data_IF_757326410083
#
_entry.id   IF_757326410083
#
_cell.length_a   1.000
_cell.length_b   1.000
_cell.length_c   1.000
_cell.angle_alpha   90.00
_cell.angle_beta   90.00
_cell.angle_gamma   90.00
#
_symmetry.space_group_name_H-M   'P 1'
#
loop_
_entity.id
_entity.type
_entity.pdbx_description
1 polymer ?
#
# COMPACT_ATOMS: atom_id res chain seq x y z
N UNK A 1 6.28 21.97 5.13
CA UNK A 1 4.78 22.05 4.57
C UNK A 1 3.78 23.38 4.97
N UNK A 2 2.86 24.20 4.39
CA UNK A 2 1.78 25.12 5.04
C UNK A 2 1.08 24.97 5.92
N UNK A 3 0.23 25.39 6.94
CA UNK A 3 -0.42 24.86 7.58
C UNK A 3 -1.90 24.82 6.94
N UNK A 4 -2.16 25.87 5.54
CA UNK A 4 -3.20 25.60 4.91
C UNK A 4 -3.09 24.13 4.29
N UNK A 5 -2.16 23.48 3.79
CA UNK A 5 -1.79 22.28 2.84
C UNK A 5 -2.22 21.19 4.13
N UNK A 6 -1.53 21.40 5.58
CA UNK A 6 -1.95 20.20 5.90
C UNK A 6 -3.15 19.99 6.45
N UNK A 7 -4.17 20.94 6.37
CA UNK A 7 -5.38 21.15 7.07
C UNK A 7 -5.99 20.74 5.81
N UNK A 8 -6.05 21.08 4.83
CA UNK A 8 -6.74 20.44 3.57
C UNK A 8 -6.40 18.53 3.53
N UNK A 9 -5.18 18.38 3.25
CA UNK A 9 -4.77 17.03 3.57
C UNK A 9 -5.94 16.22 4.48
N UNK A 10 -6.06 17.01 5.76
CA UNK A 10 -6.79 16.45 7.09
C UNK A 10 -8.15 16.53 6.67
N UNK A 11 -8.57 17.20 6.05
CA UNK A 11 -9.93 17.20 5.50
C UNK A 11 -10.00 16.84 4.48
N UNK A 12 -9.38 16.04 3.60
CA UNK A 12 -9.74 14.98 2.56
C UNK A 12 -9.17 14.04 3.14
N UNK A 13 -8.47 13.39 4.13
CA UNK A 13 -8.46 12.29 4.74
C UNK A 13 -9.37 12.17 5.66
N UNK A 14 -10.38 12.62 6.21
CA UNK A 14 -11.24 12.84 7.04
C UNK A 14 -12.34 12.34 5.87
N UNK A 15 -12.76 13.21 4.53
CA UNK A 15 -14.04 12.90 3.92
C UNK A 15 -13.61 11.23 3.15
N UNK A 16 -12.51 11.07 2.65
CA UNK A 16 -11.92 10.08 2.42
C UNK A 16 -12.58 8.81 3.16
N UNK A 17 -12.30 8.95 4.46
CA UNK A 17 -12.71 7.34 5.47
C UNK A 17 -14.03 7.94 6.24
N UNK A 18 -14.45 9.15 6.82
CA UNK A 18 -15.74 9.28 7.19
C UNK A 18 -16.46 9.85 6.36
N UNK A 19 -16.49 10.40 4.93
CA UNK A 19 -17.33 10.97 4.56
C UNK A 19 -17.72 12.31 5.08
N UNK A 20 -18.63 12.68 5.08
CA UNK A 20 -19.26 14.30 6.04
C UNK A 20 -19.47 14.28 7.26
N UNK A 21 -19.10 12.72 7.95
CA UNK A 21 -19.15 12.64 9.51
C UNK A 21 -18.02 12.75 9.80
N UNK A 22 -17.57 13.52 11.49
CA UNK A 22 -16.75 13.27 12.25
C UNK A 22 -16.34 11.78 12.66
N UNK A 23 -14.86 11.74 12.85
CA UNK A 23 -14.27 10.24 13.76
C UNK A 23 -14.92 10.34 14.92
N UNK A 24 -15.49 8.80 15.13
CA UNK A 24 -16.16 8.73 16.23
C UNK A 24 -15.72 8.90 17.94
N UNK A 25 -15.82 9.53 18.53
CA UNK A 25 -14.96 9.49 19.76
C UNK A 25 -14.35 8.53 19.95
N UNK A 26 -13.27 8.58 20.82
CA UNK A 26 -12.16 7.52 21.24
C UNK A 26 -11.30 7.68 21.99
N UNK A 27 -11.36 6.62 23.28
CA UNK A 27 -10.18 6.38 24.04
C UNK A 27 -8.61 6.27 23.35
N UNK A 28 -7.62 7.35 23.52
CA UNK A 28 -6.39 6.56 22.48
C UNK A 28 -5.84 5.60 23.12
N UNK A 29 -5.33 4.83 22.20
CA UNK A 29 -4.98 3.74 22.41
C UNK A 29 -3.29 4.05 23.50
N UNK A 30 -3.48 3.05 24.80
CA UNK A 30 -2.34 3.26 25.65
C UNK A 30 -0.73 3.47 24.67
N UNK A 31 0.05 4.16 25.34
CA UNK A 31 1.83 4.08 24.74
C UNK A 31 1.76 2.36 24.76
N UNK A 32 2.66 1.71 24.21
CA UNK A 32 2.82 0.43 23.90
C UNK A 32 3.72 -0.03 24.98
N UNK A 33 3.21 -0.69 25.68
CA UNK A 33 4.53 -1.61 26.49
C UNK A 33 5.39 -3.09 25.75
N UNK A 34 6.28 -3.12 25.84
CA UNK A 34 7.16 -3.91 24.87
C UNK A 34 8.48 -3.58 24.39
N UNK A 35 9.01 -4.83 23.86
CA UNK A 35 9.84 -3.97 22.50
C UNK A 35 9.60 -3.57 21.40
N UNK A 36 9.92 -2.02 21.46
CA UNK A 36 9.66 -1.28 20.21
C UNK A 36 10.26 -1.23 19.31
N UNK A 37 10.04 -2.39 17.97
CA UNK A 37 11.02 -2.92 17.01
C UNK A 37 11.27 -1.52 15.56
N UNK A 38 9.99 -1.45 16.01
CA UNK A 38 10.00 0.19 14.93
C UNK A 38 8.69 1.03 15.54
N UNK A 39 9.20 2.55 14.83
CA UNK A 39 8.46 3.96 15.46
C UNK A 39 8.59 4.38 13.86
N UNK A 40 7.49 4.92 13.32
CA UNK A 40 7.19 6.28 12.78
C UNK A 40 6.10 7.06 12.90
N UNK A 41 6.43 8.42 13.39
CA UNK A 41 5.56 9.72 13.46
C UNK A 41 4.61 8.69 14.35
N UNK A 42 3.71 8.76 14.72
CA UNK A 42 2.23 8.04 15.61
C UNK A 42 1.91 6.52 15.45
N UNK A 43 3.09 5.92 14.58
CA UNK A 43 2.78 4.33 14.69
C UNK A 43 3.87 3.67 15.24
N UNK A 44 3.59 2.37 15.96
CA UNK A 44 4.09 2.04 16.63
C UNK A 44 4.32 -0.18 16.27
N UNK A 45 5.12 -0.76 16.12
CA UNK A 45 5.25 -2.03 15.73
C UNK A 45 6.17 -2.29 17.23
N UNK A 46 5.34 -3.66 18.11
CA UNK A 46 5.94 -3.92 19.19
C UNK A 46 6.01 -5.45 19.08
N UNK A 47 7.07 -5.77 19.34
CA UNK A 47 6.85 -7.36 19.54
C UNK A 47 6.80 -7.94 21.15
N UNK A 48 5.97 -9.08 21.26
CA UNK A 48 5.53 -9.57 21.99
C UNK A 48 5.30 -11.30 22.09
N UNK A 49 7.25 -11.78 22.20
CA UNK A 49 7.69 -13.19 21.78
C UNK A 49 6.91 -13.19 20.42
N UNK A 50 6.36 -14.16 20.26
CA UNK A 50 5.72 -14.48 18.97
C UNK A 50 4.44 -14.00 18.38
N UNK A 51 4.00 -12.66 19.21
CA UNK A 51 3.26 -11.92 18.24
C UNK A 51 3.77 -10.43 17.88
N UNK A 52 3.48 -9.47 16.93
CA UNK A 52 3.58 -8.57 16.84
C UNK A 52 2.34 -7.50 16.80
N UNK A 53 2.15 -6.38 17.97
CA UNK A 53 0.98 -5.05 17.59
C UNK A 53 2.02 -4.33 16.88
N UNK A 54 0.77 -3.85 15.90
CA UNK A 54 0.71 -2.48 15.12
C UNK A 54 -0.04 -1.96 16.13
N UNK A 55 0.50 -0.46 16.50
CA UNK A 55 -0.54 0.90 17.33
C UNK A 55 -0.47 1.82 16.36
N UNK A 56 -1.98 2.31 16.57
CA UNK A 56 -2.44 3.79 15.95
C UNK A 56 -2.37 5.24 17.24
N UNK A 57 -1.62 5.84 17.31
CA UNK A 57 -2.00 6.76 18.70
C UNK A 57 -2.44 8.65 17.95
N UNK A 58 -2.95 8.86 16.72
CA UNK A 58 -3.21 9.58 15.88
C UNK A 58 -4.78 9.82 15.98
N UNK A 59 -5.58 10.71 16.73
CA UNK A 59 -6.96 10.63 17.01
C UNK A 59 -8.12 10.50 15.69
N UNK A 60 -7.46 10.44 14.23
CA UNK A 60 -7.79 10.23 13.59
C UNK A 60 -8.24 7.94 13.34
N UNK A 61 -7.76 7.69 13.93
CA UNK A 61 -7.00 6.07 14.15
C UNK A 61 -6.40 5.48 12.56
N UNK A 62 -6.94 4.44 12.62
CA UNK A 62 -6.70 3.71 11.47
C UNK A 62 -8.35 3.46 9.98
N UNK A 63 -9.12 4.28 10.67
CA UNK A 63 -10.11 4.11 9.43
C UNK A 63 -11.45 4.18 10.50
N UNK A 64 -12.86 4.16 10.04
CA UNK A 64 -14.10 4.28 10.46
C UNK A 64 -14.66 3.03 11.23
N UNK A 65 -13.91 2.64 10.58
CA UNK A 65 -14.26 0.87 11.25
C UNK A 65 -13.93 0.22 12.66
N UNK A 66 -14.49 -0.53 13.35
CA UNK A 66 -14.30 -1.50 14.48
C UNK A 66 -12.87 -2.27 14.15
N UNK A 67 -12.48 -2.79 13.17
CA UNK A 67 -11.11 -3.29 12.70
C UNK A 67 -10.80 -2.47 11.38
N UNK A 68 -9.55 -2.29 11.57
CA UNK A 68 -8.41 -1.58 10.36
C UNK A 68 -8.90 -2.43 9.12
N UNK A 69 -8.04 -1.65 7.98
CA UNK A 69 -8.58 -1.96 6.70
C UNK A 69 -7.66 -3.36 6.29
N UNK A 70 -6.26 -2.86 6.79
CA UNK A 70 -5.27 -3.72 6.74
C UNK A 70 -5.51 -5.23 7.46
N UNK A 71 -6.14 -5.20 8.70
CA UNK A 71 -6.94 -6.83 8.95
C UNK A 71 -7.94 -7.51 8.88
N UNK A 72 -8.60 -6.53 8.01
CA UNK A 72 -9.70 -7.47 6.84
C UNK A 72 -8.80 -7.64 5.69
N UNK A 73 -8.26 -6.71 5.04
CA UNK A 73 -7.53 -7.18 3.91
C UNK A 73 -6.66 -8.77 4.15
N UNK A 74 -5.17 -8.74 5.22
CA UNK A 74 -4.90 -9.89 5.95
C UNK A 74 -6.19 -11.32 5.88
N UNK A 75 -7.00 -10.99 6.23
CA UNK A 75 -7.80 -12.18 6.21
C UNK A 75 -8.64 -12.51 5.31
N UNK A 76 -8.80 -11.35 4.05
CA UNK A 76 -9.22 -12.07 2.98
C UNK A 76 -8.23 -12.64 1.92
N UNK A 77 -7.41 -11.82 1.83
CA UNK A 77 -5.57 -12.51 1.50
C UNK A 77 -5.67 -13.64 1.90
N UNK A 78 -5.53 -14.46 3.20
CA UNK A 78 -5.33 -15.78 3.44
C UNK A 78 -6.34 -16.69 3.15
N UNK A 79 -7.98 -16.22 2.87
CA UNK A 79 -8.63 -16.52 2.56
C UNK A 79 -9.20 -16.97 0.86
N UNK A 80 -8.41 -16.19 0.55
CA UNK A 80 -8.49 -16.07 -1.30
C UNK A 80 -7.68 -16.66 -2.32
N UNK A 81 -6.47 -16.59 -1.43
CA UNK A 81 -4.82 -16.72 -1.96
C UNK A 81 -3.91 -17.70 -1.76
N UNK A 82 -2.87 -17.95 -1.70
CA UNK A 82 -1.92 -18.85 -1.69
C UNK A 82 -0.69 -17.81 -1.29
N UNK A 83 -1.22 -16.36 -0.64
CA UNK A 83 -0.13 -15.79 -0.59
C UNK A 83 0.21 -16.01 1.29
N UNK A 84 1.27 -15.91 1.29
CA UNK A 84 1.97 -15.91 2.96
C UNK A 84 1.58 -14.32 3.91
N UNK A 85 0.46 -14.51 4.72
CA UNK A 85 0.61 -13.13 5.41
C UNK A 85 0.17 -13.68 6.96
N UNK A 86 0.67 -12.43 7.63
CA UNK A 86 0.67 -12.58 9.37
C UNK A 86 -0.49 -13.14 9.36
N UNK A 87 -1.15 -14.14 10.49
CA UNK A 87 -2.36 -14.52 10.70
C UNK A 87 -2.48 -12.56 11.58
N UNK A 88 -3.79 -12.89 11.93
CA UNK A 88 -4.57 -11.83 12.70
C UNK A 88 -5.19 -12.21 13.65
N UNK A 89 -4.67 -12.37 14.89
CA UNK A 89 -4.54 -12.90 16.08
C UNK A 89 -6.08 -11.87 16.90
N UNK A 90 -5.83 -10.54 17.00
CA UNK A 90 -6.89 -9.89 17.17
C UNK A 90 -6.71 -7.89 16.69
N UNK A 91 -7.52 -7.50 16.68
CA UNK A 91 -7.49 -6.41 15.57
C UNK A 91 -9.16 -5.31 16.79
N UNK A 92 -8.48 -4.45 16.99
CA UNK A 92 -9.75 -3.01 17.15
C UNK A 92 -9.32 -1.94 16.30
N UNK A 93 -10.34 -0.93 16.42
CA UNK A 93 -9.24 0.30 15.59
C UNK A 93 -7.90 1.01 15.79
N UNK A 94 -7.50 0.72 16.92
CA UNK A 94 -6.64 1.56 16.70
C UNK A 94 -5.11 0.20 17.26
N UNK A 95 -5.56 -0.83 17.11
CA UNK A 95 -4.56 -1.89 16.83
C UNK A 95 -4.74 -3.43 16.40
N UNK A 96 -3.45 -3.56 15.57
CA UNK A 96 -3.60 -5.34 14.48
C UNK A 96 -2.21 -5.65 15.68
N UNK A 97 -2.80 -6.95 16.36
CA UNK A 97 -2.12 -7.96 17.12
C UNK A 97 -2.06 -9.09 15.72
N UNK A 98 -0.70 -8.90 15.39
CA UNK A 98 -0.22 -10.31 14.14
C UNK A 98 0.36 -11.37 14.37
N UNK A 99 0.33 -12.18 13.94
CA UNK A 99 2.05 -13.48 14.29
C UNK A 99 3.40 -12.55 14.08
N UNK A 100 4.12 -13.07 14.52
CA UNK A 100 5.15 -12.48 14.62
C UNK A 100 6.05 -13.36 13.07
N UNK A 101 6.65 -12.61 12.41
CA UNK A 101 7.24 -13.41 11.45
C UNK A 101 9.09 -13.25 11.45
N UNK A 102 9.21 -14.73 11.54
CA UNK A 102 10.57 -14.69 11.91
C UNK A 102 11.39 -14.88 10.39
N UNK A 103 12.36 -13.89 10.03
CA UNK A 103 13.52 -13.97 8.71
C UNK A 103 13.69 -12.77 8.85
N UNK A 104 14.57 -12.60 7.74
CA UNK A 104 15.08 -10.90 7.49
C UNK A 104 14.00 -11.05 5.79
N UNK A 105 13.95 -9.36 5.87
CA UNK A 105 13.51 -8.71 4.55
C UNK A 105 14.23 -8.88 3.16
N UNK A 106 13.29 -9.01 2.42
CA UNK A 106 14.35 -9.05 1.22
C UNK A 106 15.32 -8.61 0.49
N UNK A 107 15.11 -7.28 0.95
CA UNK A 107 16.00 -6.19 1.44
C UNK A 107 17.95 -6.44 1.61
N UNK A 108 17.21 -7.14 2.81
CA UNK A 108 18.59 -8.01 3.48
C UNK A 108 19.23 -8.74 3.45
N UNK A 109 18.11 -9.94 2.91
CA UNK A 109 18.80 -10.65 2.15
C UNK A 109 19.21 -10.73 1.03
N UNK A 110 18.68 -9.67 0.15
CA UNK A 110 19.09 -9.80 -1.33
C UNK A 110 20.76 -10.31 -1.72
N UNK A 111 22.17 -9.28 -1.17
CA UNK A 111 22.52 -9.32 -1.17
C UNK A 111 23.26 -11.09 -0.92
N UNK A 112 23.11 -11.49 -0.54
CA UNK A 112 23.34 -12.99 -0.15
C UNK A 112 22.37 -14.29 -0.57
N UNK A 113 21.73 -13.75 -1.17
CA UNK A 113 20.67 -14.88 -2.01
C UNK A 113 22.11 -15.32 -3.33
N UNK A 114 21.47 -16.45 -3.66
CA UNK A 114 22.43 -17.86 -4.84
C UNK A 114 21.39 -16.64 -5.97
N UNK A 115 21.93 -17.18 -6.68
CA UNK A 115 21.25 -16.73 -8.20
C UNK A 115 20.05 -17.24 -8.39
N UNK A 116 20.06 -18.68 -8.15
CA UNK A 116 19.04 -19.84 -8.12
C UNK A 116 17.35 -19.44 -7.11
N UNK A 117 18.28 -19.09 -6.00
CA UNK A 117 17.00 -18.24 -5.07
C UNK A 117 16.48 -17.08 -5.69
N UNK A 118 17.38 -16.19 -6.21
CA UNK A 118 16.58 -14.91 -6.53
C UNK A 118 15.63 -15.36 -7.52
N UNK A 119 16.03 -16.26 -8.49
CA UNK A 119 14.98 -16.42 -10.14
C UNK A 119 13.38 -17.11 -8.99
N UNK A 120 13.67 -18.56 -8.23
CA UNK A 120 12.40 -18.55 -7.44
C UNK A 120 12.11 -17.82 -6.61
N UNK A 121 12.59 -16.37 -5.91
CA UNK A 121 12.03 -15.56 -5.44
C UNK A 121 11.18 -14.54 -6.44
N UNK A 122 11.83 -14.30 -7.48
CA UNK A 122 10.85 -13.35 -8.33
C UNK A 122 9.75 -14.47 -9.00
N UNK A 123 9.89 -15.53 -9.29
CA UNK A 123 9.09 -16.48 -9.67
C UNK A 123 7.68 -16.21 -8.68
N UNK A 124 7.80 -16.94 -7.53
CA UNK A 124 7.04 -16.42 -6.20
C UNK A 124 6.28 -14.92 -6.41
N UNK A 125 6.58 -14.15 -6.47
CA UNK A 125 6.50 -12.52 -6.48
C UNK A 125 5.45 -12.84 -7.64
N UNK A 126 5.67 -13.33 -9.22
CA UNK A 126 5.01 -13.22 -9.95
C UNK A 126 3.43 -13.67 -10.18
N UNK A 127 3.96 -15.19 -9.47
CA UNK A 127 2.63 -15.85 -9.02
C UNK A 127 1.63 -14.63 -7.94
N UNK A 128 1.88 -14.50 -7.13
CA UNK A 128 1.26 -13.97 -6.35
C UNK A 128 0.98 -12.67 -6.30
N UNK A 129 1.64 -11.85 -7.67
CA UNK A 129 1.17 -10.71 -8.05
C UNK A 129 -0.20 -11.08 -9.18
N UNK A 130 -0.17 -12.39 -9.91
CA UNK A 130 -1.23 -12.67 -10.20
C UNK A 130 -2.48 -13.12 -9.63
N UNK A 131 -1.87 -14.12 -8.69
CA UNK A 131 -3.22 -13.93 -7.87
C UNK A 131 -3.76 -12.96 -7.31
N UNK A 132 -3.36 -11.42 -6.77
CA UNK A 132 -4.22 -10.17 -6.92
C UNK A 132 -4.85 -9.71 -7.43
N UNK A 133 -4.26 -9.86 -9.39
CA UNK A 133 -4.96 -9.39 -10.26
C UNK A 133 -6.25 -9.97 -10.32
N UNK A 134 -6.48 -11.62 -10.65
CA UNK A 134 -7.26 -12.19 -10.66
C UNK A 134 -8.71 -12.04 -9.88
N UNK A 135 -8.55 -10.99 -8.78
CA UNK A 135 -9.43 -10.81 -7.79
C UNK A 135 -9.63 -9.06 -8.45
N UNK A 136 -10.87 -9.15 -8.63
CA UNK A 136 -11.71 -8.25 -9.15
C UNK A 136 -12.29 -7.02 -8.80
N UNK A 137 -12.51 -5.99 -8.50
CA UNK A 137 -13.04 -4.63 -7.90
C UNK A 137 -14.19 -4.22 -8.54
N UNK A 138 -15.05 -3.34 -8.21
CA UNK A 138 -15.61 -2.22 -9.55
C UNK A 138 -15.59 -0.90 -8.25
N UNK A 139 -15.00 -0.79 -7.86
CA UNK A 139 -14.53 0.64 -7.40
C UNK A 139 -13.04 0.70 -7.50
N UNK A 140 -12.76 2.17 -7.34
CA UNK A 140 -11.33 2.59 -6.78
C UNK A 140 -11.06 3.01 -5.43
N UNK A 141 -10.74 2.22 -3.84
CA UNK A 141 -10.65 2.41 -3.04
C UNK A 141 -10.03 1.44 -2.05
N UNK A 142 -9.82 1.91 -0.98
CA UNK A 142 -9.57 0.56 0.55
C UNK A 142 -10.49 -0.57 -0.04
N UNK A 143 -10.00 -1.86 0.94
CA UNK A 143 -10.77 -2.87 0.71
C UNK A 143 -12.41 -2.50 1.48
N UNK A 144 -12.58 -2.03 2.52
CA UNK A 144 -13.59 -1.34 3.45
C UNK A 144 -14.30 -0.57 2.56
N UNK A 145 -14.41 -0.13 1.02
CA UNK A 145 -15.25 0.58 0.59
C UNK A 145 -14.79 1.93 0.83
N UNK A 146 -14.31 2.10 1.57
CA UNK A 146 -13.50 3.87 1.70
C UNK A 146 -12.58 4.50 0.70
N UNK A 147 -12.08 5.58 1.11
CA UNK A 147 -11.52 6.50 -0.34
C UNK A 147 -10.18 5.64 -0.34
N UNK A 148 -10.06 6.01 -1.61
CA UNK A 148 -8.33 5.61 -1.97
C UNK A 148 -7.00 6.63 -1.11
N UNK A 149 -6.62 5.77 -0.64
CA UNK A 149 -5.37 6.72 -0.07
C UNK A 149 -3.87 6.12 -0.80
N UNK A 150 -3.34 7.30 -1.26
CA UNK A 150 -2.15 7.46 -1.89
C UNK A 150 -0.83 7.61 -1.56
N UNK A 151 -0.06 6.29 -1.28
CA UNK A 151 0.87 6.66 -0.96
C UNK A 151 2.46 7.32 -1.72
N UNK A 152 2.41 8.59 -1.00
CA UNK A 152 3.35 9.53 -1.85
C UNK A 152 4.06 10.63 -0.60
N UNK A 153 4.78 11.47 -1.01
CA UNK A 153 5.97 12.63 0.05
C UNK A 153 4.66 13.42 0.68
N UNK A 154 3.61 13.51 0.05
CA UNK A 154 2.20 14.34 0.40
C UNK A 154 1.25 12.96 0.37
N UNK A 155 1.07 11.64 0.56
CA UNK A 155 0.03 11.16 1.66
C UNK A 155 -1.72 11.89 0.74
N UNK A 156 -2.15 11.57 -0.38
CA UNK A 156 -3.67 12.19 -0.32
C UNK A 156 -4.75 11.34 -0.31
N UNK A 157 -5.84 11.32 -0.21
CA UNK A 157 -6.83 10.80 -0.14
C UNK A 157 -8.08 11.03 -0.61
N UNK A 158 -9.07 10.27 -1.24
CA UNK A 158 -10.12 11.15 -1.95
C UNK A 158 -11.05 9.60 -2.20
N UNK A 159 -12.14 10.04 -3.04
CA UNK A 159 -13.16 8.43 -3.09
C UNK A 159 -13.95 8.06 -2.04
N UNK A 160 -14.48 7.11 -2.28
CA UNK A 160 -14.64 6.06 -2.90
C UNK A 160 -14.54 6.41 -4.22
N UNK A 161 -14.38 6.01 -5.44
CA UNK A 161 -14.28 6.33 -7.15
C UNK A 161 -15.01 5.34 -7.93
N UNK A 162 -16.41 5.14 -7.98
CA UNK A 162 -16.83 4.61 -9.27
C UNK A 162 -16.43 4.22 -10.68
N UNK A 163 -15.76 5.09 -10.78
CA UNK A 163 -14.80 4.98 -12.59
C UNK A 163 -13.42 5.31 -12.37
N UNK A 164 -12.72 4.57 -13.40
CA UNK A 164 -11.41 5.15 -13.89
C UNK A 164 -11.04 6.96 -14.08
N UNK A 165 -12.30 7.05 -14.94
CA UNK A 165 -12.55 8.60 -15.06
C UNK A 165 -12.28 9.44 -13.82
N UNK A 166 -13.28 9.49 -13.27
CA UNK A 166 -13.14 10.35 -11.71
C UNK A 166 -11.96 9.81 -10.84
N UNK A 167 -11.57 8.72 -10.80
CA UNK A 167 -9.94 8.64 -9.88
C UNK A 167 -9.19 9.05 -10.89
N UNK A 168 -8.63 9.19 -12.04
CA UNK A 168 -7.65 9.72 -12.83
C UNK A 168 -7.62 11.35 -12.52
N UNK A 169 -9.03 11.90 -13.04
CA UNK A 169 -9.63 13.48 -12.61
C UNK A 169 -9.11 13.99 -11.62
N UNK A 170 -9.28 13.07 -10.50
CA UNK A 170 -8.92 13.48 -9.30
C UNK A 170 -7.57 13.57 -9.32
N UNK A 171 -6.94 12.44 -9.83
CA UNK A 171 -5.50 11.89 -9.87
C UNK A 171 -4.72 13.38 -9.94
N UNK A 172 -4.87 14.27 -10.98
CA UNK A 172 -4.33 14.89 -11.90
C UNK A 172 -4.68 16.46 -11.38
N UNK A 173 -5.40 16.58 -9.74
CA UNK A 173 -5.41 17.80 -9.17
C UNK A 173 -4.88 17.96 -7.29
N UNK A 174 -3.35 17.78 -8.07
CA UNK A 174 -2.72 17.96 -6.81
C UNK A 174 -2.58 18.90 -5.76
N UNK A 175 -2.67 18.74 -4.59
CA UNK A 175 -2.90 19.56 -3.35
C UNK A 175 -2.19 20.85 -3.24
N UNK A 176 -0.85 21.19 -4.60
CA UNK A 176 0.06 21.89 -5.02
C UNK A 176 -0.15 22.64 -5.73
N UNK A 177 -1.19 22.91 -6.90
CA UNK A 177 -0.65 23.85 -8.39
C UNK A 177 0.44 24.49 -8.29
N UNK A 178 1.10 23.65 -9.22
CA UNK A 178 2.14 24.18 -10.20
C UNK A 178 1.73 24.60 -11.72
N UNK A 179 1.29 26.14 -11.75
CA UNK A 179 0.53 26.26 -12.78
C UNK A 179 0.92 25.88 -14.40
N UNK A 180 2.49 25.55 -14.50
CA UNK A 180 2.94 25.51 -15.31
C UNK A 180 3.23 24.25 -15.74
N UNK A 181 2.96 23.16 -14.63
CA UNK A 181 2.41 21.90 -15.11
C UNK A 181 0.96 21.55 -15.43
N UNK A 182 -0.16 22.50 -14.98
CA UNK A 182 -1.28 21.97 -15.41
C UNK A 182 -1.90 21.82 -16.70
N UNK A 183 -1.28 22.15 -17.99
CA UNK A 183 -1.63 21.56 -19.12
C UNK A 183 -0.75 20.70 -19.33
N UNK A 184 0.07 20.14 -19.27
CA UNK A 184 1.09 18.82 -19.28
C UNK A 184 0.04 17.67 -18.77
N UNK A 185 -0.76 17.39 -17.22
CA UNK A 185 -1.25 17.11 -16.52
C UNK A 185 -2.58 16.67 -17.31
N UNK A 186 -3.40 17.85 -18.36
CA UNK A 186 -4.46 17.43 -18.83
C UNK A 186 -4.39 16.63 -19.41
N UNK A 187 -3.35 17.25 -20.66
CA UNK A 187 -2.87 16.21 -21.80
C UNK A 187 -2.54 14.69 -21.69
N UNK A 188 -1.62 14.34 -20.16
CA UNK A 188 -1.44 13.23 -20.36
C UNK A 188 -2.25 12.08 -19.67
N UNK A 189 -3.30 12.91 -19.05
CA UNK A 189 -4.74 12.06 -18.25
C UNK A 189 -5.63 11.47 -19.85
N UNK A 190 -5.66 12.21 -20.82
CA UNK A 190 -6.07 11.95 -22.25
C UNK A 190 -5.42 10.75 -23.10
N UNK A 191 -4.16 10.18 -22.37
CA UNK A 191 -3.46 9.45 -23.53
C UNK A 191 -3.19 8.18 -22.27
N UNK A 192 -3.49 8.54 -20.84
CA UNK A 192 -3.79 6.76 -20.13
C UNK A 192 -4.77 6.24 -20.97
N UNK A 193 -4.56 4.98 -20.55
CA UNK A 193 -5.74 3.94 -21.03
C UNK A 193 -7.14 4.10 -20.10
N UNK A 194 -7.83 4.53 -20.94
CA UNK A 194 -9.32 4.52 -20.95
C UNK A 194 -9.90 3.30 -19.65
N UNK A 195 -9.49 2.10 -20.17
CA UNK A 195 -10.39 0.90 -19.84
C UNK A 195 -9.63 0.09 -18.63
N UNK A 196 -8.94 0.32 -18.02
CA UNK A 196 -7.92 -0.63 -17.44
C UNK A 196 -8.77 -1.16 -16.18
N UNK A 197 -8.46 -2.81 -16.14
CA UNK A 197 -9.64 -3.25 -14.98
C UNK A 197 -9.37 -2.80 -13.64
N UNK A 198 -10.37 -2.68 -12.71
CA UNK A 198 -9.93 -2.62 -11.26
C UNK A 198 -10.13 -3.81 -10.69
N UNK A 199 -8.67 -3.96 -10.06
CA UNK A 199 -7.95 -5.37 -9.35
C UNK A 199 -7.71 -4.82 -8.25
N UNK A 200 -7.88 -6.30 -7.25
CA UNK A 200 -6.82 -5.90 -5.88
C UNK A 200 -5.48 -5.97 -5.93
N UNK A 201 -4.97 -4.97 -5.48
CA UNK A 201 -3.68 -4.27 -5.05
C UNK A 201 -2.85 -3.87 -3.84
N UNK A 202 -1.70 -4.65 -3.56
CA UNK A 202 -0.79 -4.45 -2.11
C UNK A 202 -0.57 -2.48 -2.45
N UNK A 203 -0.68 -1.72 -3.43
CA UNK A 203 -0.26 -0.47 -3.02
C UNK A 203 1.29 0.21 -2.54
N UNK A 204 1.85 -1.35 -1.56
CA UNK A 204 3.30 -1.00 -0.83
C UNK A 204 4.33 -2.14 -1.23
N UNK A 205 4.05 -2.81 -2.44
CA UNK A 205 5.19 -4.19 -3.17
C UNK A 205 6.79 -3.52 -2.74
N UNK A 206 7.72 -3.47 -1.49
CA UNK A 206 8.90 -3.17 -1.45
C UNK A 206 9.49 -4.18 -1.07
N UNK A 207 10.56 -4.09 -0.92
CA UNK A 207 11.49 -5.21 -0.47
C UNK A 207 11.81 -4.94 1.03
N UNK A 208 11.44 -4.11 1.83
CA UNK A 208 11.23 -4.09 3.24
C UNK A 208 9.65 -4.75 3.60
N UNK A 209 8.85 -4.99 2.70
CA UNK A 209 7.64 -5.80 2.80
C UNK A 209 7.64 -7.27 2.68
N UNK A 210 8.55 -7.86 2.17
CA UNK A 210 8.63 -9.35 2.51
C UNK A 210 9.58 -10.06 2.69
N UNK A 211 9.12 -10.91 3.50
CA UNK A 211 10.09 -11.79 4.40
C UNK A 211 10.54 -13.19 4.05
N UNK A 212 11.86 -13.05 3.57
CA UNK A 212 12.71 -14.32 3.44
C UNK A 212 13.47 -14.92 4.37
N UNK A 213 13.21 -16.41 4.48
CA UNK A 213 13.85 -17.46 5.21
C UNK A 213 13.94 -18.65 4.38
N UNK A 214 15.02 -19.18 4.29
CA UNK A 214 15.61 -20.62 3.47
C UNK A 214 15.63 -20.31 2.34
N UNK A 215 16.01 -19.23 2.27
CA UNK A 215 15.85 -18.90 0.50
C UNK A 215 14.38 -18.58 -0.23
N UNK A 216 13.37 -18.29 0.34
CA UNK A 216 11.88 -18.44 -0.07
C UNK A 216 11.17 -17.40 0.78
N UNK A 217 9.90 -16.79 0.06
CA UNK A 217 8.86 -16.16 0.74
C UNK A 217 8.24 -16.48 1.80
N UNK A 218 8.19 -15.91 3.16
CA UNK A 218 7.24 -16.47 3.93
C UNK A 218 6.42 -15.91 4.30
N UNK A 219 6.34 -14.27 3.85
CA UNK A 219 5.10 -13.84 3.98
C UNK A 219 5.38 -12.55 3.62
N UNK A 220 4.14 -11.76 2.71
CA UNK A 220 4.60 -10.11 2.47
C UNK A 220 3.87 -9.36 3.54
N UNK A 221 3.93 -7.99 4.11
CA UNK A 221 4.13 -7.32 5.35
C UNK A 221 3.18 -6.17 4.93
N UNK A 222 2.16 -5.69 5.60
CA UNK A 222 2.35 -4.02 4.77
C UNK A 222 1.11 -3.98 4.76
N UNK A 223 0.18 -4.69 4.68
CA UNK A 223 -0.80 -4.24 3.58
C UNK A 223 -2.28 -2.99 3.75
N UNK A 224 -1.69 -1.80 4.49
CA UNK A 224 -2.40 -0.90 4.80
C UNK A 224 -2.67 -0.15 3.47
N UNK A 225 -2.33 0.00 2.74
CA UNK A 225 -2.88 0.55 1.34
C UNK A 225 -3.39 -0.33 0.58
N UNK A 226 -3.59 -1.47 0.73
CA UNK A 226 -4.19 -2.32 -0.22
C UNK A 226 -5.67 -2.44 -0.53
N UNK A 227 -5.88 -2.55 -1.28
CA UNK A 227 -7.43 -1.97 -2.03
C UNK A 227 -7.86 -2.35 -3.51
N UNK A 228 -8.52 -2.05 -4.02
CA UNK A 228 -9.15 -1.91 -5.38
C UNK A 228 -8.73 -0.87 -6.46
N UNK A 229 -7.70 -0.88 -7.40
CA UNK A 229 -7.28 -0.20 -7.90
C UNK A 229 -7.01 -0.59 -9.31
N UNK A 230 -6.18 0.47 -10.93
CA UNK A 230 -6.14 0.03 -11.89
C UNK A 230 -5.08 -1.27 -11.98
N UNK A 231 -5.18 -1.89 -12.59
CA UNK A 231 -4.28 -3.40 -12.76
C UNK A 231 -2.77 -2.56 -12.75
N UNK A 232 -2.28 -1.55 -13.44
CA UNK A 232 -1.03 -0.91 -13.35
C UNK A 232 -0.27 -0.28 -11.78
N UNK A 233 -1.13 -0.30 -10.75
CA UNK A 233 -0.79 0.36 -9.58
C UNK A 233 0.36 -0.54 -9.37
N UNK A 234 -0.16 -1.83 -8.82
CA UNK A 234 1.70 -2.15 -8.31
C UNK A 234 2.71 -2.32 -8.77
N UNK A 235 2.28 -2.25 -10.48
CA UNK A 235 3.37 -2.17 -11.59
C UNK A 235 4.75 -0.98 -11.31
N UNK A 236 3.89 0.27 -10.62
CA UNK A 236 4.16 1.83 -10.53
C UNK A 236 5.24 1.46 -9.08
N UNK A 237 4.31 0.91 -8.02
CA UNK A 237 4.88 1.33 -6.73
C UNK A 237 6.39 -0.10 -6.42
N UNK A 238 5.86 -1.11 -7.14
CA UNK A 238 6.71 -2.16 -7.42
C UNK A 238 7.97 -1.85 -7.75
N UNK A 239 7.83 -0.56 -8.57
CA UNK A 239 9.26 -0.04 -9.48
C UNK A 239 9.78 0.90 -8.26
N UNK A 240 8.74 1.94 -7.52
CA UNK A 240 9.45 2.37 -6.63
C UNK A 240 10.31 1.74 -5.05
N UNK A 241 9.51 0.74 -4.74
CA UNK A 241 9.57 -0.20 -3.68
C UNK A 241 10.49 -1.36 -3.87
N UNK A 242 10.74 -1.39 -5.03
CA UNK A 242 12.13 -2.55 -4.94
C UNK A 242 13.01 -2.15 -5.48
N UNK A 243 13.39 -0.84 -6.35
CA UNK A 243 14.64 -0.39 -7.04
C UNK A 243 15.72 0.64 -5.28
N UNK A 244 14.85 0.63 -4.20
CA UNK A 244 15.45 1.14 -3.93
C UNK A 244 16.77 0.23 -2.82
N UNK A 245 17.05 -1.23 -3.58
CA UNK A 245 17.84 -2.17 -2.88
C UNK A 245 19.30 -2.05 -3.81
N UNK A 246 18.95 -2.40 -5.35
CA UNK A 246 20.38 -2.58 -5.99
C UNK A 246 19.90 -2.72 -7.60
N UNK A 247 19.30 -1.61 -8.66
CA UNK A 247 18.86 -1.22 -9.77
C UNK A 247 19.67 -2.40 -10.47
N UNK A 248 20.98 -2.65 -10.60
CA UNK A 248 22.03 -4.10 -11.70
C UNK A 248 21.22 -4.87 -11.04
N UNK A 249 20.81 -5.88 -9.99
CA UNK A 249 20.43 -7.17 -9.71
C UNK A 249 18.90 -7.53 -9.37
N UNK A 250 18.05 -6.34 -8.03
CA UNK A 250 16.78 -6.33 -8.05
C UNK A 250 15.66 -5.60 -8.82
N UNK A 251 16.48 -4.28 -8.88
CA UNK A 251 15.22 -3.03 -9.79
C UNK A 251 15.12 -4.03 -10.96
N UNK A 252 16.39 -4.28 -12.19
CA UNK A 252 16.25 -4.47 -13.90
C UNK A 252 15.01 -5.86 -13.59
N UNK A 253 15.01 -6.73 -12.55
CA UNK A 253 13.86 -7.87 -12.99
C UNK A 253 12.38 -7.00 -12.48
N UNK A 254 12.47 -6.30 -11.60
CA UNK A 254 10.53 -5.66 -11.61
C UNK A 254 9.84 -5.90 -12.42
N UNK A 255 10.36 -5.42 -14.02
CA UNK A 255 9.68 -5.34 -15.03
C UNK A 255 9.50 -6.25 -15.29
N UNK A 256 9.71 -7.90 -14.89
CA UNK A 256 9.40 -9.22 -15.34
C UNK A 256 8.57 -9.59 -14.76
N UNK A 257 8.17 -9.28 -13.49
CA UNK A 257 6.83 -9.66 -12.57
C UNK A 257 6.13 -9.46 -13.29
N UNK A 258 5.94 -8.12 -14.58
CA UNK A 258 4.56 -7.73 -14.57
C UNK A 258 4.51 -8.92 -16.18
N UNK A 259 3.76 -9.31 -16.61
CA UNK A 259 2.80 -9.15 -18.24
C UNK A 259 3.00 -7.95 -19.74
N UNK A 260 2.42 -7.23 -18.98
CA UNK A 260 2.08 -5.21 -19.28
C UNK A 260 3.27 -4.59 -18.74
N UNK A 261 3.80 -4.00 -19.68
CA UNK A 261 4.43 -2.47 -19.41
C UNK A 261 3.35 -1.21 -19.26
N UNK A 262 3.57 -0.40 -18.11
CA UNK A 262 2.45 0.59 -17.58
C UNK A 262 3.64 1.83 -18.05
N UNK A 263 4.09 1.99 -18.71
CA UNK A 263 5.25 3.44 -18.75
C UNK A 263 4.96 4.31 -18.34
N UNK A 264 3.50 4.78 -19.09
CA UNK A 264 2.79 6.55 -19.20
C UNK A 264 2.60 5.68 -18.17
N UNK A 265 1.78 5.40 -17.15
CA UNK A 265 1.35 5.72 -16.15
C UNK A 265 2.17 5.63 -15.03
N UNK A 266 3.26 5.11 -15.20
CA UNK A 266 4.55 5.55 -14.35
C UNK A 266 4.97 6.52 -14.29
N UNK A 267 5.02 7.10 -15.13
CA UNK A 267 5.83 8.53 -15.76
C UNK A 267 4.34 9.79 -15.26
N UNK A 268 3.09 9.36 -15.46
CA UNK A 268 2.06 9.95 -14.63
C UNK A 268 1.83 9.93 -13.33
N UNK A 269 2.43 9.28 -12.89
CA UNK A 269 2.35 8.41 -11.33
C UNK A 269 3.20 9.20 -10.77
N UNK A 270 5.11 9.24 -11.54
CA UNK A 270 5.84 10.27 -10.84
C UNK A 270 5.85 11.34 -10.73
N UNK A 271 5.24 12.28 -12.00
CA UNK A 271 4.78 13.74 -11.79
C UNK A 271 3.59 13.92 -10.64
N UNK A 272 2.46 13.07 -10.06
CA UNK A 272 1.48 13.74 -9.37
C UNK A 272 1.37 13.28 -8.15
N UNK A 273 2.77 12.35 -7.98
CA UNK A 273 2.38 11.96 -6.49
C UNK A 273 3.80 12.67 -5.70
#
# INVERSE_FOLDING_TARGET
MSKRLQEMMRRDKRIAMYGDSPPPPRTAAPYPEGEVIYKCTERYIVRHGNTVTKYAIHPDGMGVNDKPNEALVLQFIKENTTIPVPEVISSDWDRIELEYIEGQTLKEAWPSLEPHERTAIMDQLKDYLGQLRALKGFYIGRFDGQGAVIPSIMTRSGGPFTSLESFQEWLVRPPKRIEEQSLHWAQMTKQLGADYPIVFTHGDISSRNIMIRDGRIVAILDWEWAGWYPVYWDYVFALRGLDNVDWKTLGSHVPTLFDERYDLDLTFLEITM
#
